data_IF_094885145914
#
_entry.id   IF_094885145914
#
_cell.length_a   1.000
_cell.length_b   1.000
_cell.length_c   1.000
_cell.angle_alpha   90.00
_cell.angle_beta   90.00
_cell.angle_gamma   90.00
#
_symmetry.space_group_name_H-M   'P 1'
#
loop_
_entity.id
_entity.type
_entity.pdbx_description
1 polymer ?
#
# COMPACT_ATOMS: atom_id res chain seq x y z
N UNK A 1 -17.55 -39.13 -26.20
CA UNK A 1 -16.98 -39.54 -24.62
C UNK A 1 -15.09 -39.05 -24.94
N UNK A 2 -15.11 -37.89 -24.84
CA UNK A 2 -13.86 -37.30 -24.74
C UNK A 2 -14.21 -35.24 -24.35
N UNK A 3 -13.20 -35.30 -23.31
CA UNK A 3 -12.83 -33.91 -22.88
C UNK A 3 -12.29 -34.04 -21.27
N UNK A 4 -11.06 -35.08 -20.94
CA UNK A 4 -10.26 -35.19 -19.44
C UNK A 4 -9.16 -34.89 -19.89
N UNK A 5 -9.12 -34.09 -21.16
CA UNK A 5 -7.08 -33.64 -21.36
C UNK A 5 -6.78 -32.30 -20.85
N UNK A 6 -7.88 -31.50 -21.03
CA UNK A 6 -7.13 -30.09 -20.93
C UNK A 6 -7.18 -29.08 -19.81
N UNK A 7 -6.73 -30.03 -18.10
CA UNK A 7 -6.63 -29.16 -16.94
C UNK A 7 -5.05 -29.29 -16.61
N UNK A 8 -4.48 -29.69 -17.54
CA UNK A 8 -2.87 -29.96 -17.02
C UNK A 8 -2.12 -28.82 -18.06
N UNK A 9 -2.86 -28.10 -18.86
CA UNK A 9 -2.09 -27.21 -19.65
C UNK A 9 -2.24 -25.71 -18.92
N UNK A 10 -3.16 -25.30 -17.98
CA UNK A 10 -2.58 -23.78 -17.08
C UNK A 10 -2.01 -23.76 -17.00
N UNK A 11 -0.99 -24.46 -16.18
CA UNK A 11 -0.40 -23.94 -15.39
C UNK A 11 0.88 -23.33 -15.86
N UNK A 12 1.36 -23.77 -16.92
CA UNK A 12 2.79 -23.48 -17.18
C UNK A 12 3.01 -22.31 -18.46
N UNK A 13 1.46 -21.54 -18.44
CA UNK A 13 1.65 -20.06 -19.35
C UNK A 13 2.04 -19.24 -18.40
N UNK A 14 2.14 -19.47 -17.08
CA UNK A 14 2.89 -18.41 -16.12
C UNK A 14 4.07 -18.07 -16.16
N UNK A 15 5.02 -18.97 -16.15
CA UNK A 15 6.11 -18.98 -16.29
C UNK A 15 7.09 -18.79 -16.95
N UNK A 16 6.73 -18.46 -18.44
CA UNK A 16 7.61 -17.80 -19.77
C UNK A 16 7.79 -16.33 -19.94
N UNK A 17 8.20 -15.93 -18.89
CA UNK A 17 9.11 -15.06 -20.05
C UNK A 17 8.81 -13.40 -20.72
N UNK A 18 8.38 -12.64 -20.36
CA UNK A 18 8.46 -10.92 -20.58
C UNK A 18 10.10 -11.14 -20.54
N UNK A 19 11.31 -11.62 -20.49
CA UNK A 19 12.57 -11.17 -21.48
C UNK A 19 12.30 -9.95 -21.95
N UNK A 20 11.81 -8.95 -21.51
CA UNK A 20 11.89 -7.81 -21.79
C UNK A 20 13.14 -6.46 -21.80
N UNK A 21 14.40 -7.18 -22.54
CA UNK A 21 15.48 -6.30 -22.29
C UNK A 21 16.54 -5.58 -21.80
N UNK A 22 17.45 -6.31 -20.82
CA UNK A 22 18.27 -6.29 -19.83
C UNK A 22 18.72 -4.72 -20.69
N UNK A 23 18.15 -3.67 -19.65
CA UNK A 23 19.45 -2.18 -19.59
C UNK A 23 19.41 -1.93 -18.30
N UNK A 24 20.57 -2.70 -17.57
CA UNK A 24 21.14 -2.28 -16.42
C UNK A 24 20.11 -1.33 -15.37
N UNK A 25 19.19 -2.35 -15.15
CA UNK A 25 17.77 -2.20 -13.65
C UNK A 25 18.27 -2.69 -12.35
N UNK A 26 19.22 -3.47 -12.64
CA UNK A 26 19.93 -3.99 -11.51
C UNK A 26 20.78 -3.16 -10.52
N UNK A 27 21.94 -2.52 -11.30
CA UNK A 27 22.43 -1.32 -10.55
C UNK A 27 21.67 -0.57 -9.47
N UNK A 28 21.09 -0.38 -10.62
CA UNK A 28 19.69 1.38 -9.30
C UNK A 28 18.97 -0.01 -8.20
N UNK A 29 18.71 -1.23 -8.48
CA UNK A 29 18.04 -2.02 -7.47
C UNK A 29 18.81 -1.96 -6.39
N UNK A 30 19.87 -2.24 -7.04
CA UNK A 30 21.50 -2.55 -6.11
C UNK A 30 21.56 -1.28 -5.02
N UNK A 31 21.88 -0.13 -6.03
CA UNK A 31 22.88 1.13 -5.44
C UNK A 31 21.46 1.34 -4.21
N UNK A 32 20.00 1.24 -3.93
CA UNK A 32 18.83 1.65 -3.91
C UNK A 32 19.15 0.56 -2.24
N UNK A 33 19.01 -0.53 -2.55
CA UNK A 33 19.37 -1.38 -1.68
C UNK A 33 20.44 -1.10 -0.52
N UNK A 34 21.62 -0.41 -0.74
CA UNK A 34 22.89 -0.11 -0.21
C UNK A 34 22.54 0.92 0.47
N UNK A 35 21.64 1.93 -0.63
CA UNK A 35 21.32 3.02 0.22
C UNK A 35 19.70 3.05 1.62
N UNK A 36 19.31 2.15 1.13
CA UNK A 36 18.70 1.38 2.21
C UNK A 36 19.38 1.22 3.83
N UNK A 37 20.38 0.46 3.61
CA UNK A 37 21.26 -0.44 3.92
C UNK A 37 22.26 0.20 4.86
N UNK A 38 22.57 1.51 4.54
CA UNK A 38 23.34 2.65 5.11
C UNK A 38 22.43 3.35 5.84
N UNK A 39 21.27 4.03 5.52
CA UNK A 39 20.65 4.61 6.28
C UNK A 39 20.13 3.99 7.60
N UNK A 40 19.70 2.30 7.23
CA UNK A 40 19.35 1.65 8.48
C UNK A 40 20.88 2.06 9.33
N UNK A 41 21.63 1.81 8.99
CA UNK A 41 22.79 2.26 9.76
C UNK A 41 23.47 3.36 10.78
N UNK A 42 22.96 4.68 9.99
CA UNK A 42 23.33 5.89 10.22
C UNK A 42 22.10 6.49 11.26
N UNK A 43 20.93 5.59 11.45
CA UNK A 43 19.53 5.63 12.34
C UNK A 43 20.08 4.60 13.17
N UNK A 44 20.53 3.72 13.37
CA UNK A 44 21.11 3.16 14.99
C UNK A 44 21.88 4.28 15.44
N UNK A 45 22.78 4.89 15.08
CA UNK A 45 23.55 5.86 15.94
C UNK A 45 22.62 6.83 16.99
N UNK A 46 21.75 6.97 15.94
CA UNK A 46 20.65 8.40 16.68
C UNK A 46 19.12 7.46 17.96
N UNK A 47 19.00 6.32 17.16
CA UNK A 47 17.78 5.90 18.66
C UNK A 47 17.68 4.98 17.70
N UNK A 48 17.27 3.84 18.80
CA UNK A 48 17.31 1.96 19.02
C UNK A 48 15.89 1.88 17.99
N UNK A 49 14.79 3.02 18.18
CA UNK A 49 13.66 2.67 17.72
C UNK A 49 13.17 3.27 15.96
N UNK A 50 14.54 3.94 15.50
CA UNK A 50 13.88 4.35 13.94
C UNK A 50 14.07 3.69 13.18
N UNK A 51 15.16 2.13 13.45
CA UNK A 51 15.57 1.41 12.19
C UNK A 51 14.03 0.46 12.12
N UNK A 52 13.56 0.03 13.41
CA UNK A 52 12.24 -0.22 13.21
C UNK A 52 11.23 0.15 12.20
N UNK A 53 11.00 1.20 12.37
CA UNK A 53 9.93 2.04 12.00
C UNK A 53 10.15 2.09 10.13
N UNK A 54 11.46 2.19 10.02
CA UNK A 54 12.44 2.39 8.67
C UNK A 54 11.98 1.12 7.63
N UNK A 55 12.27 -0.04 8.50
CA UNK A 55 12.08 -1.56 7.87
C UNK A 55 10.47 -1.70 7.43
N UNK A 56 9.59 -0.87 8.75
CA UNK A 56 8.51 -1.04 8.57
C UNK A 56 7.91 -0.49 7.40
N UNK A 57 8.42 0.74 6.95
CA UNK A 57 7.68 1.59 6.21
C UNK A 57 8.19 0.71 4.84
N UNK A 58 9.16 0.48 4.68
CA UNK A 58 10.05 -0.19 3.10
C UNK A 58 8.89 -1.64 2.76
N UNK A 59 8.65 -2.60 3.98
CA UNK A 59 8.37 -3.44 3.64
C UNK A 59 6.58 -3.36 3.67
N UNK A 60 5.63 -2.53 4.03
CA UNK A 60 4.92 -1.94 4.04
C UNK A 60 4.62 -1.23 2.18
N UNK A 61 5.75 -0.07 1.79
CA UNK A 61 5.64 -0.15 0.61
C UNK A 61 5.78 -1.60 -0.37
N UNK A 62 6.69 -2.13 -0.27
CA UNK A 62 6.45 -3.43 -1.23
C UNK A 62 4.84 -4.25 -1.38
N UNK A 63 4.28 -4.09 -0.12
CA UNK A 63 3.15 -5.54 -0.24
C UNK A 63 2.10 -4.10 -0.97
N UNK A 64 2.24 -2.73 -0.98
CA UNK A 64 0.94 -2.12 -1.24
C UNK A 64 1.65 -2.49 -2.84
N UNK A 65 2.63 -2.35 -3.22
CA UNK A 65 2.77 -2.28 -5.06
C UNK A 65 2.69 -3.99 -5.02
N UNK A 66 2.70 -4.86 -4.60
CA UNK A 66 2.25 -6.19 -5.14
C UNK A 66 0.85 -6.32 -4.84
N UNK A 67 -0.13 -5.75 -4.02
CA UNK A 67 -1.09 -5.77 -3.88
C UNK A 67 -2.21 -5.03 -4.61
N UNK A 68 -1.62 -3.92 -5.28
CA UNK A 68 -2.40 -3.13 -6.30
C UNK A 68 -3.32 -2.15 -5.38
N UNK A 69 -3.23 -2.13 -4.15
CA UNK A 69 -4.35 -1.52 -3.20
C UNK A 69 -5.15 -0.61 -3.54
N UNK A 70 -6.08 -0.24 -3.61
CA UNK A 70 -7.23 0.59 -4.07
C UNK A 70 -8.63 0.55 -3.39
N UNK A 71 -8.60 1.72 -2.82
CA UNK A 71 -9.95 1.62 -1.68
C UNK A 71 -10.97 2.05 -3.04
N UNK A 72 -10.88 3.15 -3.54
CA UNK A 72 -11.91 2.66 -4.56
C UNK A 72 -12.13 2.10 -5.32
N UNK A 73 -11.56 1.01 -6.19
CA UNK A 73 -11.76 0.08 -6.74
C UNK A 73 -12.53 -1.12 -5.72
N UNK A 74 -11.93 -1.04 -4.47
CA UNK A 74 -12.64 -2.47 -3.35
C UNK A 74 -13.83 -1.76 -2.80
N UNK A 75 -14.19 -0.50 -3.37
CA UNK A 75 -16.18 -0.41 -3.12
C UNK A 75 -17.00 -0.52 -4.53
N UNK A 76 -15.97 -0.52 -5.77
CA UNK A 76 -16.77 -0.36 -6.89
C UNK A 76 -16.64 -1.51 -7.51
N UNK A 77 -15.73 -2.43 -7.39
CA UNK A 77 -15.57 -3.38 -8.30
C UNK A 77 -16.64 -4.65 -7.61
N UNK A 78 -17.06 -4.99 -6.30
CA UNK A 78 -18.55 -5.83 -5.66
C UNK A 78 -19.30 -5.38 -6.72
N UNK A 79 -19.57 -3.85 -6.77
CA UNK A 79 -20.92 -3.59 -7.36
C UNK A 79 -21.04 -3.36 -8.66
N UNK A 80 -19.96 -3.36 -9.88
CA UNK A 80 -19.87 -3.15 -10.85
C UNK A 80 -19.84 -4.16 -11.41
N UNK A 81 -18.50 -5.47 -10.89
CA UNK A 81 -17.97 -6.67 -11.74
C UNK A 81 -18.38 -8.09 -11.29
N UNK A 82 -19.60 -7.89 -9.74
CA UNK A 82 -19.69 -8.72 -8.76
C UNK A 82 -18.48 -9.54 -8.53
N UNK A 83 -16.85 -9.52 -8.45
CA UNK A 83 -15.45 -9.54 -8.39
C UNK A 83 -15.50 -9.25 -6.65
N UNK A 84 -15.12 -9.99 -5.70
CA UNK A 84 -14.75 -9.64 -4.46
C UNK A 84 -13.75 -9.87 -3.90
N UNK A 85 -12.86 -9.96 -4.78
CA UNK A 85 -10.90 -10.71 -4.46
C UNK A 85 -10.50 -9.40 -3.66
N UNK A 86 -10.30 -8.33 -4.48
CA UNK A 86 -9.55 -7.19 -3.80
C UNK A 86 -10.42 -6.70 -2.24
N UNK A 87 -12.17 -6.86 -2.46
CA UNK A 87 -12.56 -5.96 -1.41
C UNK A 87 -12.49 -7.03 0.19
N UNK A 88 -12.26 -8.36 -0.35
CA UNK A 88 -12.31 -9.10 0.83
C UNK A 88 -10.52 -9.04 1.55
N UNK A 89 -9.91 -8.91 0.32
CA UNK A 89 -8.17 -8.74 0.95
C UNK A 89 -8.25 -7.13 2.20
N UNK A 90 -9.18 -6.43 1.26
CA UNK A 90 -8.92 -4.81 1.73
C UNK A 90 -9.77 -5.06 3.07
N UNK A 91 -10.80 -5.59 3.47
CA UNK A 91 -11.64 -6.01 4.70
C UNK A 91 -10.86 -6.90 5.55
N UNK A 92 -9.94 -7.73 5.53
CA UNK A 92 -9.15 -8.61 6.28
C UNK A 92 -8.06 -7.81 6.87
N UNK A 93 -7.64 -6.62 5.44
CA UNK A 93 -6.50 -5.76 5.95
C UNK A 93 -6.78 -5.24 7.38
N UNK A 94 -8.19 -4.66 7.38
CA UNK A 94 -8.43 -3.67 8.41
C UNK A 94 -8.64 -4.42 9.31
N UNK A 95 -9.51 -5.78 9.36
CA UNK A 95 -9.58 -6.73 10.72
C UNK A 95 -8.26 -6.84 10.93
N UNK A 96 -7.24 -7.21 10.55
CA UNK A 96 -6.24 -7.71 11.13
C UNK A 96 -5.59 -6.35 11.69
N UNK A 97 -5.34 -4.90 10.94
CA UNK A 97 -5.11 -3.73 11.32
C UNK A 97 -5.79 -3.47 12.87
N UNK A 98 -6.95 -2.96 12.69
CA UNK A 98 -8.05 -3.00 14.14
C UNK A 98 -7.70 -4.01 15.04
N UNK A 99 -7.43 -5.14 15.01
CA UNK A 99 -7.04 -5.88 15.84
C UNK A 99 -5.93 -5.38 16.64
N UNK A 100 -4.61 -5.30 15.58
CA UNK A 100 -3.45 -5.20 16.06
C UNK A 100 -3.12 -3.46 17.13
N UNK A 101 -4.16 -2.63 16.37
CA UNK A 101 -3.84 -1.34 17.26
C UNK A 101 -4.68 -1.60 18.46
N UNK A 102 -5.53 -2.30 18.37
CA UNK A 102 -6.54 -2.65 19.63
C UNK A 102 -5.66 -3.26 21.09
N UNK A 103 -4.76 -4.42 20.11
CA UNK A 103 -4.03 -5.35 20.87
C UNK A 103 -2.57 -3.96 21.95
N UNK A 104 -2.20 -3.07 20.98
CA UNK A 104 -1.57 -2.31 21.66
C UNK A 104 -1.68 -1.27 22.03
N UNK A 105 -2.98 -0.62 21.83
CA UNK A 105 -3.37 0.26 23.14
C UNK A 105 -3.92 -0.64 24.34
N UNK A 106 -4.21 -1.46 23.84
CA UNK A 106 -4.95 -2.25 25.56
C UNK A 106 -3.35 -3.16 26.48
N UNK A 107 -2.68 -3.13 25.32
CA UNK A 107 -0.97 -3.32 26.70
C UNK A 107 -0.36 -1.67 27.13
N UNK A 108 -0.39 -0.59 26.64
CA UNK A 108 -0.47 0.62 26.50
C UNK A 108 -1.25 1.24 27.90
N UNK A 109 -2.07 0.78 28.56
CA UNK A 109 -3.08 1.13 29.44
C UNK A 109 -2.49 0.37 30.39
N UNK A 110 -2.43 -0.72 30.06
CA UNK A 110 -2.09 -2.13 31.28
C UNK A 110 -0.43 -1.74 32.16
N UNK A 111 0.46 -1.29 30.88
CA UNK A 111 1.80 -0.48 31.17
C UNK A 111 1.92 1.00 31.96
N UNK A 112 0.58 1.45 32.14
CA UNK A 112 0.05 2.97 32.49
C UNK A 112 0.74 3.89 31.69
N UNK A 113 0.97 3.71 31.03
CA UNK A 113 1.51 4.99 29.73
C UNK A 113 0.06 5.30 29.36
N UNK A 114 0.43 6.73 28.94
CA UNK A 114 -0.68 7.48 27.99
C UNK A 114 -1.30 6.89 27.05
N UNK A 115 -2.66 6.71 26.46
CA UNK A 115 -2.83 5.78 25.24
C UNK A 115 -2.74 6.71 24.02
N UNK A 116 -1.72 5.92 23.10
CA UNK A 116 -1.28 6.96 22.14
C UNK A 116 -2.21 6.85 20.76
N UNK A 117 -3.91 6.96 21.65
CA UNK A 117 -4.86 7.05 20.55
C UNK A 117 -5.27 8.29 20.56
N UNK A 118 -4.61 8.86 19.36
CA UNK A 118 -4.89 10.25 18.71
C UNK A 118 -6.62 10.36 18.31
N UNK A 119 -7.60 10.19 19.27
CA UNK A 119 -8.91 10.51 18.80
C UNK A 119 -9.25 12.05 18.96
N UNK A 120 -8.91 12.45 17.78
CA UNK A 120 -9.50 13.84 17.48
C UNK A 120 -11.21 13.69 16.94
N UNK A 121 -11.79 14.66 17.74
CA UNK A 121 -13.11 14.69 17.56
C UNK A 121 -13.63 14.91 16.26
N UNK A 122 -14.48 14.23 15.24
CA UNK A 122 -15.13 14.11 13.91
C UNK A 122 -16.37 15.71 14.04
N UNK A 123 -15.89 16.58 13.63
CA UNK A 123 -17.00 17.98 13.45
C UNK A 123 -17.19 17.97 12.09
N UNK A 124 -17.97 19.02 11.70
CA UNK A 124 -18.58 19.39 10.60
C UNK A 124 -17.71 19.38 9.25
N UNK A 125 -16.57 19.94 10.05
CA UNK A 125 -15.31 20.00 9.05
C UNK A 125 -14.69 18.87 8.96
N UNK A 126 -14.89 17.51 9.39
CA UNK A 126 -14.19 16.13 9.04
C UNK A 126 -15.34 15.80 7.24
N UNK A 127 -16.47 15.85 7.32
CA UNK A 127 -17.50 15.70 6.38
C UNK A 127 -17.34 16.40 5.24
N UNK A 128 -17.36 17.92 5.20
CA UNK A 128 -16.64 18.70 4.64
C UNK A 128 -15.85 18.17 3.44
N UNK A 129 -14.26 17.83 4.83
CA UNK A 129 -13.15 17.38 4.01
C UNK A 129 -13.29 16.23 2.98
N UNK A 130 -13.97 15.71 3.95
CA UNK A 130 -14.23 14.29 3.04
C UNK A 130 -14.91 13.97 1.66
N UNK A 131 -15.77 14.93 1.41
CA UNK A 131 -16.50 14.75 0.14
C UNK A 131 -15.73 15.76 -0.61
N UNK A 132 -14.74 16.89 -0.25
CA UNK A 132 -14.40 17.40 -1.11
C UNK A 132 -13.25 16.94 -1.80
N UNK A 133 -12.47 15.99 -0.61
CA UNK A 133 -11.53 15.08 -1.40
C UNK A 133 -11.93 13.57 -2.32
N UNK A 134 -13.45 13.32 -1.92
CA UNK A 134 -14.15 12.39 -2.46
C UNK A 134 -14.03 12.73 -4.02
N UNK A 135 -14.68 14.15 -4.33
CA UNK A 135 -14.49 14.89 -5.83
C UNK A 135 -12.80 15.02 -6.04
N UNK A 136 -12.41 14.99 -5.62
CA UNK A 136 -10.73 15.08 -5.60
C UNK A 136 -10.29 14.15 -6.01
N UNK A 137 -10.56 12.60 -5.43
CA UNK A 137 -9.86 11.25 -6.30
C UNK A 137 -10.68 11.20 -7.45
N UNK A 138 -11.99 11.50 -7.35
CA UNK A 138 -12.33 10.63 -8.81
C UNK A 138 -12.28 12.02 -10.44
N UNK A 139 -11.64 13.42 -10.26
CA UNK A 139 -11.15 14.45 -11.02
C UNK A 139 -9.48 13.95 -11.23
N UNK A 140 -8.80 13.17 -9.92
CA UNK A 140 -7.53 12.60 -10.52
C UNK A 140 -7.68 11.16 -10.67
N UNK A 141 -8.37 10.51 -10.95
CA UNK A 141 -8.53 9.19 -11.69
C UNK A 141 -8.32 8.37 -10.90
N UNK A 142 -8.16 8.09 -9.35
CA UNK A 142 -7.65 7.46 -8.66
C UNK A 142 -7.45 7.63 -7.29
N UNK A 143 -7.55 6.73 -6.59
CA UNK A 143 -6.95 6.57 -4.92
C UNK A 143 -5.48 6.85 -4.54
N UNK A 144 -5.54 7.63 -3.68
CA UNK A 144 -4.11 8.11 -2.43
C UNK A 144 -3.03 6.94 -2.51
N UNK A 145 -3.43 5.86 -2.24
CA UNK A 145 -2.54 4.77 -2.10
C UNK A 145 -2.27 4.14 -3.89
N UNK A 146 -2.75 4.42 -4.91
CA UNK A 146 -2.80 3.68 -6.51
C UNK A 146 -2.13 4.93 -6.42
N UNK A 147 -1.89 6.10 -6.44
CA UNK A 147 -0.91 7.24 -7.09
C UNK A 147 0.13 7.38 -6.50
N UNK A 148 0.32 6.93 -5.06
CA UNK A 148 1.72 6.62 -4.71
C UNK A 148 2.46 5.94 -5.35
N UNK A 149 1.55 4.45 -5.19
CA UNK A 149 2.51 3.35 -5.85
C UNK A 149 2.67 3.54 -7.73
N UNK A 150 1.90 4.51 -8.29
CA UNK A 150 2.40 4.45 -9.54
C UNK A 150 3.64 5.66 -9.99
N UNK A 151 3.40 6.62 -8.76
CA UNK A 151 4.49 7.51 -8.63
C UNK A 151 6.18 6.95 -8.41
N UNK A 152 6.18 5.74 -7.84
CA UNK A 152 7.05 5.08 -7.63
C UNK A 152 7.21 4.07 -8.47
N UNK A 153 6.53 3.66 -9.55
CA UNK A 153 6.51 3.40 -10.60
C UNK A 153 7.19 4.57 -12.24
N UNK A 154 7.13 5.85 -11.48
CA UNK A 154 8.11 6.67 -12.55
C UNK A 154 6.67 7.07 -13.41
N UNK A 155 5.53 7.15 -13.38
CA UNK A 155 4.51 7.46 -13.99
C UNK A 155 4.98 9.37 -14.00
N UNK A 156 5.01 10.38 -14.94
CA UNK A 156 5.39 11.53 -14.83
C UNK A 156 4.10 12.30 -14.67
N UNK A 157 2.90 11.30 -14.82
CA UNK A 157 1.70 12.29 -14.74
C UNK A 157 1.39 12.41 -13.72
N UNK A 158 1.72 11.52 -13.17
CA UNK A 158 1.25 10.88 -11.48
C UNK A 158 1.79 11.84 -10.54
N UNK A 159 2.73 12.44 -10.78
CA UNK A 159 3.93 13.35 -10.19
C UNK A 159 2.93 14.63 -10.21
N UNK A 160 2.15 15.36 -10.84
CA UNK A 160 1.38 16.08 -10.55
C UNK A 160 0.53 16.42 -9.74
N UNK A 161 -0.41 14.99 -9.84
CA UNK A 161 -1.44 14.53 -9.03
C UNK A 161 -1.10 14.57 -7.39
N UNK A 162 0.17 13.82 -7.12
CA UNK A 162 0.35 13.73 -5.81
C UNK A 162 1.07 15.38 -5.20
N UNK A 163 1.80 16.54 -6.22
CA UNK A 163 2.54 17.43 -5.73
C UNK A 163 0.68 18.66 -5.48
N UNK A 164 -0.39 18.58 -6.16
CA UNK A 164 -1.62 19.07 -5.88
C UNK A 164 -2.68 18.33 -4.67
N UNK A 165 -2.02 17.19 -4.19
CA UNK A 165 -2.42 16.16 -2.95
C UNK A 165 -2.08 16.82 -1.65
N UNK A 166 -0.40 17.23 -1.42
CA UNK A 166 0.48 17.64 -0.28
C UNK A 166 0.25 18.99 -0.39
N UNK A 167 0.41 20.22 -1.63
CA UNK A 167 -0.32 21.58 -1.32
C UNK A 167 -1.67 21.75 -0.79
#
# INVERSE_FOLDING_TARGET
MANTVNQANTRTASARATAKKRRNQLPFAILLLIGIIIFGFVLNGIGVKLPIYWIFGISFGIVLQKSRFCFTASLRDPVLTGSTSLTKAVLIAFAIASVGFAAIQYSAVQAGNPVPGFVSPAGWHTAIGALLFGIGMVIAGGCASGTLMRVGEGFMMQWLSLIFFVV
#
